data_IF_971773409734
#
_entry.id   IF_971773409734
#
_cell.length_a   1.000
_cell.length_b   1.000
_cell.length_c   1.000
_cell.angle_alpha   90.00
_cell.angle_beta   90.00
_cell.angle_gamma   90.00
#
_symmetry.space_group_name_H-M   'P 1'
#
loop_
_entity.id
_entity.type
_entity.pdbx_description
1 polymer ?
#
# COMPACT_ATOMS: atom_id res chain seq x y z
N UNK A 1 -13.19 -15.54 -4.65
CA UNK A 1 -13.77 -14.19 -4.35
C UNK A 1 -13.32 -13.90 -3.10
N UNK A 2 -12.80 -13.01 -2.64
CA UNK A 2 -12.55 -12.82 -1.28
C UNK A 2 -13.37 -11.95 -1.21
N UNK A 3 -14.13 -11.54 0.18
CA UNK A 3 -14.81 -11.18 0.48
C UNK A 3 -14.72 -9.70 0.88
N UNK A 4 -15.10 -8.83 0.47
CA UNK A 4 -14.88 -7.31 0.85
C UNK A 4 -14.95 -7.06 1.69
N UNK A 5 -14.16 -6.71 2.57
CA UNK A 5 -14.09 -6.32 4.23
C UNK A 5 -14.98 -4.79 4.17
N UNK A 6 -16.34 -4.99 4.65
CA UNK A 6 -16.84 -4.07 4.94
C UNK A 6 -16.64 -4.02 6.68
N UNK A 7 -15.71 -2.55 7.09
CA UNK A 7 -15.54 -2.14 8.49
C UNK A 7 -16.03 -0.67 8.66
N UNK A 8 -16.95 -0.02 9.48
CA UNK A 8 -16.59 1.11 10.00
C UNK A 8 -15.82 1.91 9.94
N UNK A 9 -15.92 3.80 9.83
CA UNK A 9 -14.94 4.55 9.49
C UNK A 9 -14.32 4.78 11.06
N UNK A 10 -14.97 4.39 12.00
CA UNK A 10 -14.16 4.18 13.28
C UNK A 10 -13.22 2.99 13.87
N UNK A 11 -13.54 2.02 13.15
CA UNK A 11 -12.81 0.47 13.05
C UNK A 11 -11.86 0.89 12.23
N UNK A 12 -11.67 1.64 10.84
CA UNK A 12 -10.66 1.92 9.94
C UNK A 12 -9.59 3.05 10.49
N UNK A 13 -10.08 3.88 11.68
CA UNK A 13 -8.92 5.41 12.16
C UNK A 13 -8.83 4.47 12.98
N UNK A 14 -9.16 3.36 14.19
CA UNK A 14 -8.40 2.53 15.15
C UNK A 14 -7.82 1.84 14.85
N UNK A 15 -7.66 1.04 13.57
CA UNK A 15 -6.58 -0.02 13.19
C UNK A 15 -5.31 1.26 12.28
N UNK A 16 -5.59 2.26 11.19
CA UNK A 16 -4.74 2.57 10.55
C UNK A 16 -4.18 3.95 10.89
N UNK A 17 -2.60 3.84 11.12
CA UNK A 17 -1.97 4.87 11.19
C UNK A 17 -3.19 6.31 10.23
N UNK A 18 -3.04 7.91 10.76
CA UNK A 18 -3.81 9.26 10.06
C UNK A 18 -3.43 8.90 8.70
N UNK A 19 -2.11 8.46 8.18
CA UNK A 19 -1.55 9.04 6.89
C UNK A 19 -2.51 7.80 6.32
N UNK A 20 -2.20 6.32 6.45
CA UNK A 20 -2.55 5.35 5.76
C UNK A 20 -4.60 5.59 5.52
N UNK A 21 -5.02 5.87 6.85
CA UNK A 21 -6.56 6.11 6.69
C UNK A 21 -6.88 7.40 5.49
N UNK A 22 -5.84 8.30 5.80
CA UNK A 22 -6.37 9.20 4.44
C UNK A 22 -5.74 8.69 3.19
N UNK A 23 -4.82 8.06 2.87
CA UNK A 23 -4.65 6.99 1.56
C UNK A 23 -5.89 6.20 1.44
N UNK A 24 -5.58 5.72 1.79
CA UNK A 24 -6.57 4.31 1.71
C UNK A 24 -8.02 4.30 1.50
N UNK A 25 -8.38 5.56 2.36
CA UNK A 25 -9.94 5.55 2.53
C UNK A 25 -10.74 7.15 1.74
N UNK A 26 -9.56 7.97 2.64
CA UNK A 26 -9.88 9.53 1.52
C UNK A 26 -9.44 9.61 0.41
N UNK A 27 -9.02 8.62 -0.08
CA UNK A 27 -7.92 8.98 -1.55
C UNK A 27 -6.85 10.41 -1.59
N UNK A 28 -6.17 10.47 -0.32
CA UNK A 28 -5.60 11.29 -0.55
C UNK A 28 -4.01 10.70 -0.82
N UNK A 29 -3.07 11.79 -0.75
CA UNK A 29 -1.73 11.27 -1.23
C UNK A 29 -0.79 11.73 0.21
N UNK A 30 0.72 10.87 0.35
CA UNK A 30 1.52 10.87 0.97
C UNK A 30 2.13 12.00 0.27
N UNK A 31 2.92 12.99 0.96
CA UNK A 31 3.68 13.82 0.36
C UNK A 31 5.27 13.02 -0.03
N UNK A 32 5.93 13.71 -1.59
CA UNK A 32 7.09 12.94 -1.89
C UNK A 32 8.20 12.64 -1.17
N UNK A 33 8.74 11.42 -1.10
CA UNK A 33 9.83 10.93 -0.54
C UNK A 33 9.88 10.84 1.54
N UNK A 34 8.56 10.62 1.47
CA UNK A 34 8.09 10.98 3.12
C UNK A 34 7.66 9.13 3.13
N UNK A 35 6.79 8.28 2.59
CA UNK A 35 6.66 6.97 2.48
C UNK A 35 7.99 6.03 3.22
N UNK A 36 7.60 5.43 4.12
CA UNK A 36 8.54 4.05 4.32
C UNK A 36 8.79 3.18 3.74
N UNK A 37 8.21 2.82 2.73
CA UNK A 37 8.01 2.06 1.80
C UNK A 37 8.76 2.88 0.48
N UNK A 38 9.46 3.96 0.22
CA UNK A 38 9.98 4.54 -0.69
C UNK A 38 11.15 4.25 -1.29
N UNK A 39 12.54 4.07 -0.40
CA UNK A 39 13.44 4.07 -0.35
C UNK A 39 14.14 2.52 0.09
N UNK A 40 13.29 1.86 0.44
CA UNK A 40 13.49 0.15 0.83
C UNK A 40 13.21 -0.65 -0.40
N UNK A 41 14.70 -1.37 0.01
CA UNK A 41 15.33 -2.72 -0.93
C UNK A 41 14.95 -3.93 0.22
N UNK A 42 13.96 -4.11 0.61
CA UNK A 42 14.02 -5.27 1.20
C UNK A 42 13.40 -6.37 0.96
N UNK A 43 13.78 -7.29 0.90
CA UNK A 43 12.92 -8.64 0.01
C UNK A 43 11.84 -8.94 0.86
N UNK A 44 10.70 -9.15 0.08
CA UNK A 44 9.43 -9.19 0.80
C UNK A 44 8.19 -9.26 -0.06
N UNK A 45 7.07 -9.00 0.13
CA UNK A 45 5.77 -8.78 -0.18
C UNK A 45 4.93 -7.42 -0.08
N UNK A 46 4.35 -6.97 -0.72
CA UNK A 46 3.86 -5.49 -0.22
C UNK A 46 2.33 -5.73 -0.45
N UNK A 47 1.85 -5.94 0.71
CA UNK A 47 0.34 -6.42 1.06
C UNK A 47 -0.82 -5.22 1.39
N UNK A 48 -1.67 -5.06 0.82
CA UNK A 48 -2.61 -4.03 0.95
C UNK A 48 -2.88 -4.05 2.35
N UNK A 49 -2.52 -2.36 3.30
CA UNK A 49 -2.79 -2.18 4.39
C UNK A 49 -3.91 -2.41 5.29
N UNK A 50 -4.92 -2.74 4.40
CA UNK A 50 -6.73 -2.75 4.54
C UNK A 50 -6.98 -3.94 4.94
N UNK A 51 -6.93 -5.08 3.67
CA UNK A 51 -7.30 -6.48 3.30
C UNK A 51 -5.92 -7.29 3.48
N UNK A 52 -4.57 -7.08 3.74
CA UNK A 52 -3.77 -8.22 3.80
C UNK A 52 -3.70 -8.78 1.95
N UNK A 53 -4.22 -8.48 1.44
CA UNK A 53 -3.91 -9.36 0.25
C UNK A 53 -2.36 -8.83 -0.73
N UNK A 54 -1.73 -9.81 -1.09
CA UNK A 54 -0.42 -9.38 -1.89
C UNK A 54 -0.91 -8.34 -3.29
N UNK A 55 -0.14 -7.11 -3.35
CA UNK A 55 -0.19 -6.70 -4.29
C UNK A 55 0.89 -6.59 -4.80
N UNK A 56 2.09 -6.18 -4.46
CA UNK A 56 3.20 -6.34 -5.37
C UNK A 56 4.33 -7.14 -4.87
N UNK A 57 5.36 -7.58 -5.38
CA UNK A 57 6.42 -8.25 -5.03
C UNK A 57 7.72 -7.34 -4.71
N UNK A 58 8.68 -7.32 -3.85
CA UNK A 58 10.05 -6.18 -3.65
C UNK A 58 11.04 -6.85 -5.13
N UNK A 59 10.50 -7.91 -5.59
CA UNK A 59 11.41 -8.05 -7.17
C UNK A 59 11.01 -6.74 -8.20
N UNK A 60 9.98 -6.52 -7.87
CA UNK A 60 8.94 -6.01 -9.50
C UNK A 60 8.99 -4.35 -8.72
N UNK A 61 10.03 -4.60 -7.64
CA UNK A 61 10.41 -2.89 -7.25
C UNK A 61 11.34 -1.73 -8.09
N UNK A 62 11.09 -0.88 -8.41
CA UNK A 62 12.07 0.06 -8.70
C UNK A 62 11.91 1.36 -8.33
N UNK A 63 13.72 1.97 -8.67
CA UNK A 63 13.72 3.36 -7.84
C UNK A 63 13.27 4.29 -9.37
N UNK A 64 11.98 4.58 -9.30
CA UNK A 64 11.47 5.78 -10.58
C UNK A 64 12.13 7.53 -10.00
N UNK A 65 12.31 7.68 -8.98
CA UNK A 65 12.73 9.03 -8.67
C UNK A 65 11.40 9.80 -8.53
N UNK A 66 9.78 9.33 -8.27
CA UNK A 66 8.84 10.13 -8.11
C UNK A 66 8.41 10.06 -6.85
N UNK A 67 9.66 9.43 -5.97
CA UNK A 67 9.07 10.07 -4.27
C UNK A 67 7.94 8.92 -3.86
N UNK A 68 7.59 8.03 -4.77
CA UNK A 68 7.08 7.05 -3.85
C UNK A 68 6.60 5.81 -4.63
N UNK A 69 6.58 4.55 -3.82
CA UNK A 69 6.94 3.50 -3.96
C UNK A 69 6.75 2.86 -5.76
N UNK A 70 7.53 2.31 -6.56
CA UNK A 70 7.36 1.97 -7.96
C UNK A 70 7.32 0.59 -8.18
N UNK A 71 6.33 0.03 -8.77
CA UNK A 71 6.16 -1.35 -9.04
C UNK A 71 6.22 -1.67 -10.56
N UNK A 72 6.93 -2.66 -11.59
CA UNK A 72 6.74 -2.93 -13.20
C UNK A 72 5.65 -3.40 -13.39
N UNK A 73 5.15 -4.52 -12.46
CA UNK A 73 4.05 -5.36 -12.13
C UNK A 73 4.04 -6.10 -11.01
N UNK A 74 2.29 -6.51 -10.93
CA UNK A 74 1.58 -6.66 -9.71
C UNK A 74 2.40 -8.40 -9.41
N UNK A 75 1.73 -8.51 -8.17
CA UNK A 75 1.92 -9.85 -7.87
C UNK A 75 1.44 -11.07 -8.28
N UNK A 76 0.13 -10.96 -9.08
CA UNK A 76 -0.65 -11.75 -9.42
C UNK A 76 -1.77 -11.10 -10.56
N UNK A 77 -2.57 -12.27 -11.49
CA UNK A 77 -3.06 -10.89 -12.26
C UNK A 77 -4.67 -10.24 -11.70
N UNK A 78 -5.33 -11.14 -10.40
CA UNK A 78 -6.12 -10.41 -9.68
C UNK A 78 -6.01 -9.42 -8.06
N UNK A 79 -3.95 -9.33 -8.52
CA UNK A 79 -3.67 -8.49 -7.25
C UNK A 79 -4.14 -6.68 -7.61
#
# INVERSE_FOLDING_TARGET
>A
MEEKLRKDDSAWKKQLTQNQYLVTRQKGTEPPFTGEYEDTKTAGTYKCVCCGQPLFRSETKYHSGSGWPSFYAPASEEA
#
